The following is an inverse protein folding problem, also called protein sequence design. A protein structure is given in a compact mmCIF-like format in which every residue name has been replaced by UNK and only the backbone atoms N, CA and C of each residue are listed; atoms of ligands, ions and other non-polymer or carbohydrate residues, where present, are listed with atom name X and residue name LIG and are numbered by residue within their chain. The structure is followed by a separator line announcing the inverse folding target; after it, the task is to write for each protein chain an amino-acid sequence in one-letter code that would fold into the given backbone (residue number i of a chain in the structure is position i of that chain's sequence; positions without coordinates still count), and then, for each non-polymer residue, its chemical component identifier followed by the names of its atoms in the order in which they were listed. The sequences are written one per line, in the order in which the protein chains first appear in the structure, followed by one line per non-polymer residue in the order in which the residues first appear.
data_IF_559810520986
#
_entry.id   IF_559810520986
#
_cell.length_a   1.000
_cell.length_b   1.000
_cell.length_c   1.000
_cell.angle_alpha   90.00
_cell.angle_beta   90.00
_cell.angle_gamma   90.00
#
_symmetry.space_group_name_H-M   'P 1'
#
loop_
_entity.id
_entity.type
_entity.pdbx_description
1 polymer ?
#
# COMPACT_ATOMS: atom_id res chain seq x y z
N UNK A 1 -9.26 -24.02 47.29
CA UNK A 1 -8.24 -22.95 46.59
C UNK A 1 -8.00 -23.72 45.31
N UNK A 2 -8.68 -24.02 43.61
CA UNK A 2 -9.32 -22.65 43.14
C UNK A 2 -8.03 -21.96 42.65
N UNK A 3 -6.64 -22.27 42.14
CA UNK A 3 -5.94 -21.35 42.20
C UNK A 3 -4.99 -22.37 40.74
N UNK A 4 -6.01 -22.48 39.75
CA UNK A 4 -5.69 -22.63 38.38
C UNK A 4 -6.79 -21.97 37.25
N UNK A 5 -5.57 -21.45 36.19
CA UNK A 5 -6.72 -20.80 35.41
C UNK A 5 -6.45 -18.81 35.79
N UNK A 6 -5.21 -18.23 35.40
CA UNK A 6 -5.31 -17.19 35.47
C UNK A 6 -3.46 -16.64 34.50
N UNK A 7 -3.04 -17.93 34.01
CA UNK A 7 -1.75 -17.77 33.39
C UNK A 7 -1.72 -17.68 31.70
N UNK A 8 -2.79 -17.86 31.35
CA UNK A 8 -3.25 -18.02 29.96
C UNK A 8 -3.74 -16.56 29.15
N UNK A 9 -3.45 -15.74 29.60
CA UNK A 9 -4.40 -14.44 29.16
C UNK A 9 -3.34 -13.19 28.44
N UNK A 10 -1.96 -13.21 28.60
CA UNK A 10 -1.02 -12.07 28.59
C UNK A 10 0.04 -12.04 27.35
N UNK A 11 -0.55 -13.39 26.43
CA UNK A 11 0.94 -13.69 25.18
C UNK A 11 -0.14 -12.75 24.04
N UNK A 12 -0.48 -11.64 24.20
CA UNK A 12 -1.51 -11.08 22.85
C UNK A 12 -0.51 -9.68 23.19
N UNK A 13 0.99 -9.96 23.31
CA UNK A 13 1.40 -8.19 23.07
C UNK A 13 1.32 -8.45 21.01
N UNK A 14 0.67 -7.44 20.73
CA UNK A 14 0.87 -7.30 19.41
C UNK A 14 1.49 -6.62 18.96
N UNK A 15 2.58 -6.98 17.88
CA UNK A 15 3.54 -7.11 16.88
C UNK A 15 3.37 -5.69 16.38
N UNK A 16 2.92 -4.47 17.29
CA UNK A 16 2.95 -3.33 16.64
C UNK A 16 4.20 -3.09 16.45
N UNK A 17 4.78 -3.68 15.30
CA UNK A 17 5.77 -2.99 13.57
C UNK A 17 5.27 -1.95 13.62
N UNK A 18 5.96 -0.44 13.82
CA UNK A 18 6.14 1.01 13.87
C UNK A 18 6.53 0.80 12.26
N UNK A 19 5.42 1.21 11.26
CA UNK A 19 5.59 1.04 9.82
C UNK A 19 6.01 2.48 9.57
N UNK A 20 7.87 2.93 9.62
CA UNK A 20 8.15 3.90 9.46
C UNK A 20 8.41 4.04 8.30
N UNK A 21 7.27 4.78 7.38
CA UNK A 21 7.19 5.29 5.96
C UNK A 21 8.07 5.64 5.24
N UNK A 22 8.39 5.03 4.21
CA UNK A 22 9.85 5.44 3.25
C UNK A 22 9.11 6.50 2.34
N UNK A 23 10.38 7.15 1.89
CA UNK A 23 10.33 8.77 0.89
C UNK A 23 10.46 7.67 -0.46
N UNK A 24 9.38 8.05 -1.40
CA UNK A 24 9.77 7.47 -2.45
C UNK A 24 9.24 8.49 -3.67
N UNK A 25 9.92 8.45 -4.72
CA UNK A 25 9.69 9.12 -6.15
C UNK A 25 8.64 8.03 -6.93
N UNK A 26 7.29 8.98 -7.63
CA UNK A 26 6.49 8.60 -8.19
C UNK A 26 6.81 9.17 -9.74
N UNK A 27 6.60 7.95 -10.51
CA UNK A 27 6.43 8.88 -12.40
C UNK A 27 5.12 8.39 -12.66
N UNK A 28 5.02 9.53 -13.19
CA UNK A 28 3.31 9.82 -13.28
C UNK A 28 3.49 9.52 -15.45
N UNK A 29 2.25 8.71 -16.08
CA UNK A 29 2.52 8.49 -17.13
C UNK A 29 0.71 8.65 -17.41
N UNK A 30 0.54 8.70 -18.79
CA UNK A 30 -0.70 8.55 -19.06
C UNK A 30 -1.39 6.60 -19.27
N UNK A 31 -2.34 6.15 -19.18
CA UNK A 31 -2.75 4.78 -19.73
C UNK A 31 -1.42 4.28 -20.71
N UNK A 32 -1.34 5.12 -22.13
CA UNK A 32 -0.63 4.95 -22.64
C UNK A 32 0.83 4.72 -22.78
N UNK A 33 1.60 4.79 -21.04
CA UNK A 33 2.83 5.29 -21.06
C UNK A 33 3.68 6.55 -21.65
N UNK A 34 2.71 7.24 -21.87
CA UNK A 34 3.12 8.92 -22.33
C UNK A 34 3.67 9.78 -20.82
N UNK A 35 4.78 10.13 -20.19
CA UNK A 35 5.27 10.00 -19.41
C UNK A 35 4.32 11.63 -19.42
N UNK A 36 3.90 12.01 -17.85
CA UNK A 36 3.20 13.61 -17.88
C UNK A 36 4.17 13.93 -16.62
N UNK A 37 5.03 13.18 -15.88
CA UNK A 37 5.94 14.52 -15.03
C UNK A 37 6.32 13.00 -13.62
N UNK A 38 7.07 13.80 -12.61
CA UNK A 38 7.00 12.87 -11.70
C UNK A 38 6.27 13.68 -9.74
N UNK A 39 6.36 12.90 -9.29
CA UNK A 39 6.20 13.07 -7.96
C UNK A 39 7.02 12.44 -6.71
N UNK A 40 6.68 12.79 -5.67
CA UNK A 40 7.08 12.53 -4.46
C UNK A 40 6.00 12.12 -3.78
N UNK A 41 6.08 10.96 -2.64
CA UNK A 41 5.31 10.16 -1.74
C UNK A 41 5.91 9.51 -1.04
N UNK A 42 5.38 9.66 0.66
CA UNK A 42 5.83 9.15 1.67
C UNK A 42 4.36 7.99 1.60
N UNK A 43 5.36 6.52 1.65
CA UNK A 43 4.54 5.42 1.40
C UNK A 43 4.91 4.24 2.91
N UNK A 44 4.39 4.25 3.09
CA UNK A 44 3.60 3.13 4.28
C UNK A 44 3.01 1.72 4.31
N UNK A 45 4.13 0.95 3.84
CA UNK A 45 3.98 -0.48 3.55
C UNK A 45 3.62 -1.20 4.83
N UNK A 46 2.09 -2.15 4.56
CA UNK A 46 2.00 -2.55 5.71
C UNK A 46 1.42 -4.31 5.01
N UNK A 47 1.11 -5.63 6.03
CA UNK A 47 1.31 -6.33 5.32
C UNK A 47 0.51 -6.85 4.26
N UNK A 48 -0.89 -6.05 4.86
CA UNK A 48 -2.21 -6.60 3.77
C UNK A 48 -2.63 -5.45 2.63
N UNK A 49 -1.87 -4.17 2.88
CA UNK A 49 -2.21 -2.74 2.55
C UNK A 49 -1.32 -1.77 2.81
N UNK A 50 -1.33 -1.08 1.80
CA UNK A 50 -0.52 0.18 1.95
C UNK A 50 -1.23 1.75 1.81
N UNK A 51 -0.57 2.78 2.43
CA UNK A 51 -0.64 4.21 2.42
C UNK A 51 0.11 5.12 1.60
N UNK A 52 -0.44 5.72 0.99
CA UNK A 52 0.49 6.91 0.06
C UNK A 52 0.45 8.27 0.22
N UNK A 53 1.45 8.88 1.06
CA UNK A 53 1.20 10.37 1.33
C UNK A 53 1.57 11.37 0.42
N UNK A 54 1.03 12.28 -0.65
CA UNK A 54 1.87 12.84 -0.96
C UNK A 54 1.17 14.17 -1.29
N UNK A 55 1.41 15.14 -1.81
CA UNK A 55 1.22 16.60 -1.81
C UNK A 55 -0.18 16.71 -2.42
N UNK A 56 -0.64 15.52 -3.34
CA UNK A 56 -2.10 15.73 -3.98
C UNK A 56 -3.23 14.77 -2.71
N UNK A 57 -2.72 14.31 -1.34
CA UNK A 57 -3.40 14.31 -0.58
C UNK A 57 -2.90 12.58 -0.24
N UNK A 58 -3.56 12.06 0.84
CA UNK A 58 -3.30 10.45 1.33
C UNK A 58 -4.41 9.64 0.60
N UNK A 59 -3.83 8.53 -0.08
CA UNK A 59 -4.30 7.55 -0.35
C UNK A 59 -4.28 6.26 0.30
N UNK A 60 -5.33 5.67 0.93
CA UNK A 60 -5.20 4.14 1.81
C UNK A 60 -5.69 2.71 0.47
N UNK A 61 -4.79 2.20 0.34
CA UNK A 61 -5.20 1.05 -1.09
C UNK A 61 -6.29 0.14 -0.12
N UNK A 62 -6.82 0.02 1.25
CA UNK A 62 -7.39 -0.79 1.49
C UNK A 62 -6.80 -2.15 1.63
N UNK A 63 -7.92 -3.17 1.87
CA UNK A 63 -6.69 -4.69 1.67
C UNK A 63 -7.12 -5.30 0.40
N UNK A 64 -5.64 -5.15 -0.04
CA UNK A 64 -4.84 -6.10 -0.84
C UNK A 64 -5.12 -7.31 -1.07
N UNK A 65 -5.82 -7.87 -2.51
CA UNK A 65 -6.29 -9.33 -2.45
C UNK A 65 -5.47 -9.37 -4.20
N UNK A 66 -5.03 -10.98 -4.33
CA UNK A 66 -4.60 -11.16 -5.26
C UNK A 66 -5.54 -12.84 -5.75
N UNK A 67 -5.97 -12.42 -7.30
CA UNK A 67 -6.60 -13.73 -7.68
C UNK A 67 -5.98 -15.34 -7.73
N UNK A 68 -4.41 -14.83 -7.77
CA UNK A 68 -3.68 -16.00 -8.55
C UNK A 68 -2.62 -15.78 -6.85
N UNK A 69 -2.43 -16.69 -6.31
CA UNK A 69 -0.97 -16.51 -5.22
C UNK A 69 0.07 -16.97 -5.53
N UNK A 70 0.54 -17.32 -6.83
CA UNK A 70 1.57 -17.80 -7.35
C UNK A 70 2.38 -16.37 -8.27
N UNK A 71 1.37 -15.57 -8.53
CA UNK A 71 1.46 -14.33 -8.99
C UNK A 71 1.58 -12.75 -7.94
N UNK A 72 2.68 -12.34 -7.20
CA UNK A 72 2.86 -11.41 -6.33
C UNK A 72 2.02 -10.04 -6.68
N UNK A 73 0.94 -9.89 -7.44
CA UNK A 73 0.45 -8.67 -7.41
C UNK A 73 -0.92 -8.07 -6.71
N UNK A 74 -0.75 -8.28 -5.54
CA UNK A 74 -1.93 -7.76 -5.21
C UNK A 74 -2.66 -6.43 -5.16
N UNK A 75 -3.55 -6.68 -5.26
CA UNK A 75 -4.48 -5.36 -5.75
C UNK A 75 -5.72 -5.27 -5.27
N UNK A 76 -6.57 -3.49 -5.07
CA UNK A 76 -7.91 -2.94 -4.50
C UNK A 76 -7.81 -1.82 -5.45
N UNK A 77 -9.49 -1.51 -5.35
CA UNK A 77 -9.93 -0.44 -5.18
C UNK A 77 -10.00 0.65 -4.23
N UNK A 78 -9.31 1.49 -3.95
CA UNK A 78 -9.85 2.33 -2.96
C UNK A 78 -10.84 3.33 -3.24
N UNK A 79 -11.31 3.86 -2.19
CA UNK A 79 -12.36 4.41 -1.43
C UNK A 79 -12.25 5.99 -2.55
N UNK A 80 -11.04 6.50 -2.60
CA UNK A 80 -11.63 7.55 -3.66
C UNK A 80 -11.43 6.89 -4.86
N UNK A 81 -11.61 5.50 -5.57
CA UNK A 81 -11.80 5.20 -7.06
C UNK A 81 -10.36 5.04 -7.68
N UNK A 82 -9.17 4.86 -6.79
CA UNK A 82 -7.84 4.46 -7.66
C UNK A 82 -7.78 2.68 -7.84
N UNK A 83 -7.45 2.41 -8.71
CA UNK A 83 -7.03 0.64 -8.24
C UNK A 83 -5.26 1.11 -8.10
N UNK A 84 -5.32 0.13 -6.98
CA UNK A 84 -3.63 0.68 -6.38
C UNK A 84 -3.35 -1.23 -6.32
N UNK A 85 -2.01 -1.22 -6.34
CA UNK A 85 -1.73 -2.24 -6.69
C UNK A 85 -0.29 -2.72 -5.98
N UNK A 86 0.41 -3.09 -5.41
CA UNK A 86 1.68 -3.87 -4.46
C UNK A 86 2.29 -4.68 -6.01
N UNK A 87 3.18 -3.78 -6.39
CA UNK A 87 4.12 -4.41 -7.57
C UNK A 87 5.62 -5.29 -7.14
N UNK A 88 5.91 -4.52 -6.44
CA UNK A 88 7.02 -5.72 -5.63
C UNK A 88 7.28 -4.71 -4.03
N UNK A 89 8.02 -5.45 -3.25
CA UNK A 89 8.61 -4.58 -2.22
C UNK A 89 8.79 -3.52 -1.86
N UNK A 90 9.24 -2.81 -3.22
CA UNK A 90 9.67 -1.59 -3.31
C UNK A 90 8.82 -0.71 -4.23
N UNK A 91 7.76 -1.29 -5.16
CA UNK A 91 6.91 -0.72 -5.75
C UNK A 91 5.51 -0.49 -5.76
N UNK A 92 4.70 0.54 -5.88
CA UNK A 92 3.47 0.80 -5.38
C UNK A 92 2.68 1.63 -6.90
N UNK A 93 1.72 0.90 -7.32
CA UNK A 93 1.03 1.63 -8.70
C UNK A 93 -0.22 2.31 -7.89
N UNK A 94 -0.53 3.51 -8.41
CA UNK A 94 -1.71 3.87 -8.28
C UNK A 94 -2.57 4.68 -9.75
N UNK A 95 -3.47 3.85 -9.87
CA UNK A 95 -4.16 4.06 -11.84
C UNK A 95 -5.69 4.57 -11.15
N UNK A 96 -5.43 6.08 -11.96
CA UNK A 96 -7.02 6.57 -12.30
C UNK A 96 -7.01 6.45 -13.47
N UNK A 97 -8.00 5.82 -13.92
CA UNK A 97 -8.55 5.40 -15.14
C UNK A 97 -9.54 6.53 -15.66
N UNK A 98 -10.43 7.41 -15.04
CA UNK A 98 -10.62 8.12 -15.27
C UNK A 98 -10.17 9.82 -15.79
N UNK A 99 -9.08 9.93 -15.15
CA UNK A 99 -8.16 10.68 -15.72
C UNK A 99 -6.80 10.46 -16.56
N UNK A 100 -6.90 9.00 -16.96
CA UNK A 100 -6.11 8.73 -18.05
C UNK A 100 -4.63 8.64 -17.37
N UNK A 101 -4.51 8.22 -16.62
CA UNK A 101 -3.41 8.40 -15.23
C UNK A 101 -2.79 7.56 -14.52
N UNK A 102 -1.76 6.76 -14.80
CA UNK A 102 -0.54 5.96 -13.78
C UNK A 102 0.44 6.63 -12.97
N UNK A 103 0.12 6.22 -11.87
CA UNK A 103 1.53 6.89 -10.99
C UNK A 103 2.21 5.20 -10.12
N UNK A 104 3.22 5.01 -10.77
CA UNK A 104 4.52 4.36 -10.12
C UNK A 104 5.27 4.64 -9.31
N UNK A 105 5.14 4.53 -7.92
CA UNK A 105 6.33 4.86 -6.97
C UNK A 105 7.20 4.28 -6.99
N UNK A 106 8.80 4.01 -6.60
CA UNK A 106 9.53 3.68 -6.40
C UNK A 106 10.50 3.64 -4.80
N UNK A 107 10.18 3.11 -4.11
CA UNK A 107 11.24 3.70 -2.84
C UNK A 107 12.82 3.19 -2.57
N UNK A 108 13.76 3.90 -2.24
CA UNK A 108 14.92 3.23 -2.23
C UNK A 108 15.50 3.33 -0.47
#
# INVERSE_FOLDING_TARGET
MRAIILAGSLALVACSSDYRGKECTGKIENLQGQPLGETRAKIIDRFTSFTITSDGGNVDSGPLHSKDRRLYFPSAVTQEGFYAQRLSDQQFGLINAPKNQVIIYTCH
#
